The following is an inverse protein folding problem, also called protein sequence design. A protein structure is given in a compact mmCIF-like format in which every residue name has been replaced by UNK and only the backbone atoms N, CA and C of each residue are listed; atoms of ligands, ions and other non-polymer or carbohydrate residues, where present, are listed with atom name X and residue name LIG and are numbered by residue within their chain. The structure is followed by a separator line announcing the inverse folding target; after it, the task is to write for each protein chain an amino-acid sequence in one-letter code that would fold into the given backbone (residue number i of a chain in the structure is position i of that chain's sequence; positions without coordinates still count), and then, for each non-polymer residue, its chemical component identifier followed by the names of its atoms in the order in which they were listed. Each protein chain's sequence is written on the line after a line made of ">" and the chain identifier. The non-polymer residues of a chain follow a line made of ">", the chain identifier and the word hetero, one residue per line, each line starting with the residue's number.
data_IF_953133747063
#
_entry.id   IF_953133747063
#
_cell.length_a   1.000
_cell.length_b   1.000
_cell.length_c   1.000
_cell.angle_alpha   90.00
_cell.angle_beta   90.00
_cell.angle_gamma   90.00
#
_symmetry.space_group_name_H-M   'P 1'
#
loop_
_entity.id
_entity.type
_entity.pdbx_description
1 polymer ?
#
# COMPACT_ATOMS: atom_id res chain seq x y z
N UNK A 1 -3.58 -6.68 -20.80
CA UNK A 1 -2.97 -5.07 -21.62
C UNK A 1 -1.13 -5.19 -21.06
N UNK A 2 -0.55 -4.77 -22.11
CA UNK A 2 0.93 -4.08 -22.18
C UNK A 2 0.87 -2.81 -21.18
N UNK A 3 1.53 -2.83 -20.14
CA UNK A 3 1.76 -1.79 -19.00
C UNK A 3 3.03 -1.53 -19.79
N UNK A 4 3.38 -1.62 -20.46
CA UNK A 4 4.95 -0.57 -21.26
C UNK A 4 6.27 -0.17 -19.97
N UNK A 5 6.09 -1.20 -19.17
CA UNK A 5 7.12 -1.45 -17.83
C UNK A 5 8.43 -1.97 -18.01
N UNK A 6 8.42 -2.52 -18.47
CA UNK A 6 9.31 -3.92 -19.21
C UNK A 6 10.76 -3.21 -18.80
N UNK A 7 11.49 -3.71 -18.36
CA UNK A 7 13.17 -2.90 -17.68
C UNK A 7 13.29 -1.77 -17.11
N UNK A 8 11.91 -1.58 -16.39
CA UNK A 8 11.79 -0.32 -15.19
C UNK A 8 12.26 -0.76 -14.12
N UNK A 9 12.84 0.16 -13.10
CA UNK A 9 13.37 -0.37 -11.96
C UNK A 9 12.14 -0.08 -10.75
N UNK A 10 11.46 -1.07 -10.19
CA UNK A 10 10.46 -0.78 -9.60
C UNK A 10 10.85 -1.62 -8.04
N UNK A 11 10.46 -0.51 -6.69
CA UNK A 11 10.46 -0.56 -5.75
C UNK A 11 8.70 -0.97 -4.93
N UNK A 12 8.92 -1.73 -4.58
CA UNK A 12 7.58 -2.20 -3.90
C UNK A 12 7.79 -2.50 -2.00
N UNK A 13 7.82 -1.33 -1.52
CA UNK A 13 7.75 -0.99 0.09
C UNK A 13 7.12 -1.73 0.65
N UNK A 14 7.41 -3.20 1.61
CA UNK A 14 6.14 -3.39 2.18
C UNK A 14 5.33 -4.98 0.95
N UNK A 15 6.58 -5.14 0.39
CA UNK A 15 6.25 -6.32 -0.77
C UNK A 15 6.58 -7.88 -0.34
N UNK A 16 6.32 -8.35 0.63
CA UNK A 16 6.57 -10.06 0.89
C UNK A 16 5.37 -10.48 1.30
N UNK A 17 4.46 -10.13 1.56
CA UNK A 17 2.79 -9.85 1.50
C UNK A 17 1.81 -9.47 1.07
N UNK A 18 0.25 -9.80 0.79
CA UNK A 18 -0.99 -9.49 1.06
C UNK A 18 -0.75 -8.87 -0.14
N UNK A 19 -1.54 -7.20 -0.51
CA UNK A 19 -1.45 -6.74 -1.02
C UNK A 19 -0.24 -6.03 -1.82
N UNK A 20 0.69 -5.93 -1.05
CA UNK A 20 2.25 -5.44 -1.57
C UNK A 20 2.95 -6.13 -2.28
N UNK A 21 2.37 -7.66 -1.73
CA UNK A 21 3.53 -8.99 -2.50
C UNK A 21 2.54 -9.22 -3.64
N UNK A 22 1.27 -8.94 -4.12
CA UNK A 22 0.87 -9.05 -5.25
C UNK A 22 0.85 -7.99 -6.33
N UNK A 23 1.21 -6.92 -5.66
CA UNK A 23 1.59 -5.88 -6.59
C UNK A 23 3.21 -6.02 -6.83
N UNK A 24 3.76 -6.69 -6.41
CA UNK A 24 5.11 -6.76 -7.20
C UNK A 24 4.94 -7.30 -8.04
N UNK A 25 3.80 -8.90 -7.58
CA UNK A 25 3.83 -9.79 -8.72
C UNK A 25 3.21 -9.25 -10.63
N UNK A 26 2.30 -8.72 -9.78
CA UNK A 26 1.68 -7.37 -11.26
C UNK A 26 2.79 -6.41 -12.22
N UNK A 27 3.65 -5.77 -11.21
CA UNK A 27 5.15 -5.53 -11.67
C UNK A 27 6.17 -6.48 -12.62
N UNK A 28 6.22 -7.62 -11.65
CA UNK A 28 7.26 -8.35 -12.02
C UNK A 28 6.33 -9.17 -13.59
N UNK A 29 5.30 -9.32 -13.53
CA UNK A 29 4.33 -9.91 -14.76
C UNK A 29 4.95 -9.07 -15.99
N UNK A 30 4.69 -7.57 -15.48
CA UNK A 30 4.63 -6.34 -16.77
C UNK A 30 6.18 -6.54 -16.86
N UNK A 31 7.25 -7.34 -16.23
CA UNK A 31 8.68 -7.06 -17.00
C UNK A 31 9.21 -6.27 -16.08
N UNK A 32 8.75 -5.77 -14.91
CA UNK A 32 9.85 -4.53 -14.27
C UNK A 32 10.75 -5.55 -13.35
N UNK A 33 11.91 -4.76 -13.18
CA UNK A 33 12.78 -5.12 -12.07
C UNK A 33 12.30 -4.62 -10.93
N UNK A 34 12.63 -5.60 -10.13
CA UNK A 34 11.95 -5.49 -8.41
C UNK A 34 13.22 -5.33 -7.27
N UNK A 35 13.02 -4.18 -6.51
CA UNK A 35 13.40 -4.44 -5.53
C UNK A 35 12.11 -4.66 -4.41
N UNK A 36 12.14 -5.32 -3.33
CA UNK A 36 11.49 -5.61 -2.51
C UNK A 36 12.03 -5.46 -1.44
N UNK A 37 10.82 -4.94 -0.24
CA UNK A 37 11.41 -5.09 1.09
C UNK A 37 10.29 -4.85 2.51
N UNK A 38 10.82 -5.54 3.16
CA UNK A 38 9.80 -6.05 4.57
C UNK A 38 10.78 -6.11 6.03
N UNK A 39 10.36 -5.87 6.71
CA UNK A 39 10.77 -6.46 8.38
C UNK A 39 11.13 -7.68 8.59
N UNK A 40 10.31 -8.85 7.93
CA UNK A 40 10.33 -10.11 8.38
C UNK A 40 11.32 -10.45 7.04
N UNK A 41 12.58 -11.30 7.48
CA UNK A 41 13.42 -11.46 6.55
C UNK A 41 13.40 -12.96 6.00
N UNK A 42 12.79 -13.82 6.47
CA UNK A 42 12.64 -15.73 5.74
C UNK A 42 11.11 -15.26 4.93
N UNK A 43 10.00 -14.64 5.50
CA UNK A 43 8.79 -14.09 4.31
C UNK A 43 8.94 -13.44 3.58
N UNK A 44 10.52 -12.45 3.26
CA UNK A 44 10.81 -11.59 2.76
C UNK A 44 11.50 -12.17 1.47
N UNK A 45 12.60 -13.25 1.76
CA UNK A 45 13.40 -14.40 1.00
C UNK A 45 12.30 -14.59 -0.11
N UNK A 46 11.44 -15.27 0.57
CA UNK A 46 10.99 -16.20 0.40
C UNK A 46 10.16 -15.72 -0.85
N UNK A 47 8.98 -14.41 -0.72
CA UNK A 47 8.62 -14.08 -1.67
C UNK A 47 9.71 -13.39 -2.76
N UNK A 48 10.77 -12.90 -2.67
CA UNK A 48 11.91 -12.71 -3.30
C UNK A 48 12.12 -13.99 -4.58
N UNK A 49 12.12 -15.08 -3.86
CA UNK A 49 12.31 -16.39 -4.47
C UNK A 49 11.58 -16.61 -5.74
N UNK A 50 10.56 -16.78 -4.84
CA UNK A 50 9.01 -17.15 -5.89
C UNK A 50 8.50 -16.21 -6.99
N UNK A 51 8.46 -14.77 -6.64
CA UNK A 51 8.20 -14.16 -7.55
C UNK A 51 9.16 -14.25 -9.14
N UNK A 52 10.58 -14.00 -8.33
CA UNK A 52 12.14 -14.30 -9.74
C UNK A 52 11.90 -15.10 -10.56
N UNK A 53 11.90 -16.84 -9.72
CA UNK A 53 11.26 -17.84 -10.39
C UNK A 53 9.82 -17.58 -11.38
N UNK A 54 9.15 -17.03 -10.97
CA UNK A 54 7.46 -17.59 -11.72
C UNK A 54 7.78 -16.65 -12.59
N UNK A 55 8.30 -15.48 -12.67
CA UNK A 55 8.07 -14.21 -13.59
C UNK A 55 9.64 -14.17 -14.47
N UNK A 56 10.71 -14.46 -13.78
CA UNK A 56 12.07 -14.46 -14.71
C UNK A 56 12.40 -12.94 -14.98
N UNK A 57 12.16 -12.34 -13.50
CA UNK A 57 12.60 -10.72 -13.79
C UNK A 57 13.71 -10.84 -12.46
N UNK A 58 14.75 -9.94 -12.32
CA UNK A 58 15.42 -9.76 -11.12
C UNK A 58 14.54 -9.11 -10.43
N UNK A 59 14.62 -10.04 -9.01
CA UNK A 59 14.10 -9.31 -7.97
C UNK A 59 15.09 -9.39 -6.64
N UNK A 60 15.51 -8.44 -6.31
CA UNK A 60 16.36 -7.89 -4.75
C UNK A 60 15.61 -8.04 -3.69
N UNK A 61 15.66 -8.17 -2.40
CA UNK A 61 15.24 -8.60 -1.50
C UNK A 61 16.02 -7.75 -0.46
N UNK A 62 15.15 -6.62 0.25
CA UNK A 62 15.57 -5.40 1.38
C UNK A 62 15.28 -5.59 2.76
N UNK A 63 15.80 -6.45 3.59
CA UNK A 63 15.30 -6.50 5.29
C UNK A 63 15.27 -4.80 5.62
N UNK A 64 14.01 -4.25 5.53
CA UNK A 64 13.79 -2.61 6.11
C UNK A 64 12.51 -2.29 6.68
N UNK A 65 12.99 -1.41 8.07
CA UNK A 65 11.74 -0.80 8.48
C UNK A 65 11.19 0.56 7.64
N UNK A 66 10.60 0.84 7.50
CA UNK A 66 10.37 2.43 6.54
C UNK A 66 10.15 3.03 7.09
N UNK A 67 9.34 2.97 8.52
CA UNK A 67 9.29 3.71 9.79
C UNK A 67 10.90 4.39 10.47
N UNK A 68 12.20 3.91 10.18
CA UNK A 68 13.49 3.92 10.78
C UNK A 68 14.16 4.34 10.08
N UNK A 69 14.96 5.50 10.13
CA UNK A 69 16.44 6.09 9.38
C UNK A 69 17.28 4.69 8.93
N UNK A 70 17.27 3.74 9.40
CA UNK A 70 18.77 2.60 9.01
C UNK A 70 17.78 1.64 8.00
N UNK A 71 16.16 1.92 8.13
CA UNK A 71 15.51 0.96 7.13
C UNK A 71 15.47 1.43 6.03
N UNK A 72 15.46 3.14 6.21
CA UNK A 72 15.28 3.53 4.86
C UNK A 72 16.64 3.89 4.53
N UNK A 73 17.71 3.91 4.97
CA UNK A 73 18.80 4.20 4.42
C UNK A 73 19.41 2.80 3.80
N UNK A 74 19.22 1.29 4.20
CA UNK A 74 19.46 0.16 3.72
C UNK A 74 18.41 0.31 2.03
N UNK A 75 17.15 0.54 1.80
CA UNK A 75 16.81 0.62 0.91
C UNK A 75 17.06 1.27 -0.32
N UNK A 76 17.70 3.05 -0.03
CA UNK A 76 18.46 4.08 -1.28
C UNK A 76 19.20 3.14 -1.12
N UNK A 77 20.37 2.47 -0.65
CA UNK A 77 21.44 2.06 -0.97
C UNK A 77 21.41 1.02 -1.56
N UNK A 78 20.90 0.08 -1.87
CA UNK A 78 20.08 -0.92 -3.15
C UNK A 78 20.01 -0.74 -4.01
N UNK A 79 19.00 0.67 -3.75
CA UNK A 79 18.21 0.92 -5.44
C UNK A 79 17.93 2.64 -5.52
N UNK A 80 19.38 3.32 -5.92
CA UNK A 80 19.54 4.74 -5.76
C UNK A 80 18.57 5.29 -6.77
N UNK A 81 18.19 4.56 -7.68
CA UNK A 81 17.35 5.07 -8.88
C UNK A 81 16.49 4.61 -9.56
N UNK A 82 15.56 4.19 -8.54
CA UNK A 82 14.07 4.03 -8.98
C UNK A 82 13.23 4.49 -10.38
N UNK A 83 12.55 3.74 -10.93
CA UNK A 83 11.43 4.41 -11.55
C UNK A 83 10.09 4.46 -11.21
N UNK A 84 9.81 3.48 -10.83
CA UNK A 84 8.45 3.09 -10.02
C UNK A 84 8.75 2.70 -8.36
N UNK A 85 8.10 3.51 -7.65
CA UNK A 85 7.68 3.37 -6.31
C UNK A 85 6.33 2.92 -6.00
N UNK A 86 5.84 2.07 -5.16
CA UNK A 86 4.72 1.41 -5.03
C UNK A 86 5.30 1.59 -3.25
N UNK A 87 4.24 1.48 -2.46
CA UNK A 87 4.60 1.73 -0.54
C UNK A 87 2.76 1.27 -0.02
N UNK A 88 3.17 -0.14 0.28
CA UNK A 88 2.36 -0.87 1.26
C UNK A 88 3.06 -0.85 2.89
N UNK A 89 2.03 -0.24 3.71
CA UNK A 89 2.77 -0.46 5.34
C UNK A 89 1.70 -1.15 5.90
N UNK A 90 2.17 -2.51 6.47
CA UNK A 90 1.37 -3.35 7.76
C UNK A 90 0.83 -2.07 8.55
N UNK A 91 -0.63 -1.97 8.97
CA UNK A 91 -1.16 -1.01 10.17
C UNK A 91 -0.64 -1.21 11.10
N UNK A 92 -1.09 -0.07 11.82
CA UNK A 92 -1.21 -0.48 13.19
C UNK A 92 -2.09 -1.29 14.19
N UNK A 93 -1.91 -1.99 15.13
CA UNK A 93 -2.81 -3.18 15.77
C UNK A 93 -4.68 -2.55 16.27
N UNK A 94 -5.32 -2.92 15.66
CA UNK A 94 -6.61 -2.02 16.05
C UNK A 94 -6.32 -1.55 17.60
N UNK A 95 -7.25 -0.68 17.60
CA UNK A 95 -7.65 -0.40 19.01
C UNK A 95 -8.84 0.66 19.12
N UNK A 96 -10.12 0.11 19.67
CA UNK A 96 -11.49 0.85 19.39
C UNK A 96 -11.39 1.60 20.99
N UNK A 97 -10.51 1.56 21.66
CA UNK A 97 -10.53 2.33 22.79
C UNK A 97 -9.38 3.52 22.92
N UNK A 98 -9.82 4.73 22.14
CA UNK A 98 -9.31 5.90 22.36
C UNK A 98 -8.53 6.47 23.70
N UNK A 99 -9.15 6.56 24.55
CA UNK A 99 -8.42 6.28 26.10
C UNK A 99 -7.19 5.80 26.42
N UNK A 100 -7.03 4.66 25.68
CA UNK A 100 -6.41 3.41 25.69
C UNK A 100 -4.65 3.85 24.83
N UNK A 101 -5.28 4.76 23.99
CA UNK A 101 -4.32 5.12 23.03
C UNK A 101 -3.09 6.23 23.18
N UNK A 102 -2.12 5.76 23.49
CA UNK A 102 -0.77 6.32 24.71
C UNK A 102 -0.42 7.37 23.48
N UNK A 103 0.28 8.34 23.98
CA UNK A 103 0.99 9.20 22.83
C UNK A 103 2.12 8.46 22.00
N UNK A 104 2.83 7.34 22.88
CA UNK A 104 4.07 6.82 21.74
C UNK A 104 3.25 5.46 20.89
N UNK A 105 1.87 5.34 21.32
CA UNK A 105 1.33 4.69 20.21
C UNK A 105 1.33 5.41 19.18
N UNK A 106 0.57 6.96 19.21
CA UNK A 106 0.79 7.68 18.36
C UNK A 106 2.10 8.23 17.51
N UNK A 107 2.72 8.73 18.34
CA UNK A 107 4.23 8.66 17.29
C UNK A 107 4.70 7.41 16.77
N UNK A 108 4.28 6.11 17.16
CA UNK A 108 4.55 4.93 15.86
C UNK A 108 4.11 4.95 14.55
N UNK A 109 2.46 5.36 15.38
CA UNK A 109 1.69 5.06 13.98
C UNK A 109 2.23 6.15 12.71
N UNK A 110 2.50 7.00 13.47
CA UNK A 110 2.58 9.18 12.36
C UNK A 110 3.97 8.11 11.91
N UNK A 111 5.11 7.78 12.39
CA UNK A 111 6.18 6.99 12.12
C UNK A 111 6.16 6.35 11.02
N UNK A 112 5.20 5.15 11.06
CA UNK A 112 5.15 3.89 10.33
C UNK A 112 4.17 4.42 8.78
N UNK A 113 3.28 5.44 8.82
CA UNK A 113 2.34 5.38 8.25
C UNK A 113 1.91 6.79 7.22
N UNK A 114 2.81 7.85 8.29
CA UNK A 114 2.92 8.74 7.73
C UNK A 114 4.63 9.07 7.00
N UNK A 115 5.81 9.25 8.18
CA UNK A 115 6.78 9.55 7.77
C UNK A 115 7.64 9.28 7.28
N UNK A 116 7.44 7.90 7.07
CA UNK A 116 7.74 6.75 6.80
C UNK A 116 8.08 6.70 5.46
N UNK A 117 6.55 6.45 4.75
CA UNK A 117 6.36 7.02 3.76
C UNK A 117 6.71 8.28 2.71
N UNK A 118 6.85 9.66 3.34
CA UNK A 118 7.15 11.04 3.30
C UNK A 118 8.80 10.59 3.01
N UNK A 119 9.83 10.29 4.16
CA UNK A 119 10.72 10.10 3.29
C UNK A 119 11.38 9.71 2.94
N UNK A 120 10.60 8.29 2.37
CA UNK A 120 11.12 7.86 1.04
C UNK A 120 11.12 8.11 -0.33
N UNK A 121 9.65 9.20 -0.51
CA UNK A 121 9.36 9.51 -1.26
C UNK A 121 10.16 10.96 -1.59
N UNK A 122 10.64 11.52 -0.14
CA UNK A 122 11.50 12.82 -0.42
C UNK A 122 13.19 12.28 -1.16
N UNK A 123 13.66 11.44 -0.75
CA UNK A 123 14.50 10.94 -1.00
C UNK A 123 14.60 10.61 -2.93
N UNK A 124 13.18 9.88 -3.19
CA UNK A 124 13.32 9.52 -4.57
C UNK A 124 12.89 10.27 -5.67
N UNK A 125 12.07 11.28 -5.01
CA UNK A 125 11.33 12.39 -6.45
C UNK A 125 12.34 13.62 -7.21
N UNK A 126 13.47 14.30 -6.34
CA UNK A 126 14.52 14.16 -7.04
C UNK A 126 14.73 13.81 -8.28
N UNK A 127 15.91 13.12 -8.09
CA UNK A 127 15.65 12.11 -8.95
C UNK A 127 15.35 11.36 -10.27
N UNK A 128 13.58 11.43 -10.14
CA UNK A 128 12.38 11.34 -10.80
C UNK A 128 12.25 12.48 -11.61
N UNK A 129 12.53 13.44 -11.14
CA UNK A 129 12.56 14.51 -11.59
C UNK A 129 13.14 14.96 -12.72
N UNK A 130 14.08 14.94 -12.04
CA UNK A 130 15.73 14.60 -13.08
C UNK A 130 15.72 14.44 -14.46
N UNK A 131 15.11 13.14 -14.45
CA UNK A 131 14.73 11.63 -15.16
C UNK A 131 13.23 12.31 -16.06
N UNK A 132 12.46 13.28 -15.84
CA UNK A 132 11.32 13.29 -16.51
C UNK A 132 10.17 12.11 -16.40
N UNK A 133 11.01 11.27 -15.48
CA UNK A 133 10.07 10.18 -15.35
C UNK A 133 9.95 9.62 -13.83
N UNK A 134 8.49 9.41 -13.30
CA UNK A 134 8.56 9.01 -12.04
C UNK A 134 6.89 8.28 -11.93
N UNK A 135 6.86 6.88 -10.99
CA UNK A 135 5.32 6.73 -10.88
C UNK A 135 5.47 6.05 -9.45
N UNK A 136 4.63 6.60 -8.46
CA UNK A 136 4.36 6.73 -6.98
C UNK A 136 3.09 6.16 -7.00
N UNK A 137 2.81 4.85 -6.07
CA UNK A 137 1.33 5.03 -5.87
C UNK A 137 1.68 4.39 -3.87
N UNK A 138 0.92 4.69 -3.30
CA UNK A 138 0.80 4.54 -2.05
C UNK A 138 -0.73 3.42 -1.86
N UNK A 139 -0.51 2.21 -1.60
CA UNK A 139 -2.10 1.51 -1.09
C UNK A 139 -2.09 2.26 0.52
N UNK A 140 -3.07 2.96 0.65
CA UNK A 140 -2.92 3.41 1.89
C UNK A 140 -4.66 2.49 3.14
N UNK A 141 -5.44 3.48 2.88
CA UNK A 141 -6.29 2.78 3.38
C UNK A 141 -7.54 3.22 3.26
N UNK A 142 -9.11 2.27 3.13
CA UNK A 142 -10.44 3.23 2.71
C UNK A 142 -10.49 4.20 4.41
N UNK A 143 -9.96 3.53 5.69
CA UNK A 143 -10.37 4.41 7.15
C UNK A 143 -9.54 5.95 6.76
N UNK A 144 -8.67 6.02 5.60
CA UNK A 144 -8.86 8.00 5.23
C UNK A 144 -9.21 8.61 5.13
N UNK A 145 -10.43 7.82 4.67
CA UNK A 145 -12.01 8.82 3.96
C UNK A 145 -12.75 8.85 4.98
N UNK A 146 -12.96 7.25 5.49
CA UNK A 146 -13.93 6.64 5.81
C UNK A 146 -13.62 6.35 7.66
N UNK A 147 -13.62 7.51 8.48
CA UNK A 147 -13.35 7.65 10.12
C UNK A 147 -14.07 6.25 10.76
N UNK A 148 -13.22 5.36 11.55
CA UNK A 148 -13.49 3.71 12.15
C UNK A 148 -12.66 3.95 13.78
N UNK A 149 -13.88 3.37 14.79
CA UNK A 149 -13.08 4.14 16.30
C UNK A 149 -11.77 3.06 16.28
N UNK A 150 -11.99 1.90 15.96
CA UNK A 150 -11.13 0.90 15.46
C UNK A 150 -9.77 1.26 14.63
N UNK A 151 -9.69 1.95 13.74
CA UNK A 151 -8.61 2.11 12.69
C UNK A 151 -8.31 3.79 12.84
N UNK A 152 -8.41 4.00 14.70
CA UNK A 152 -7.89 5.56 15.00
C UNK A 152 -6.29 5.78 14.46
N UNK A 153 -5.48 4.50 14.78
CA UNK A 153 -3.77 4.65 14.62
C UNK A 153 -3.54 4.48 13.25
N UNK A 154 -4.78 4.30 12.28
CA UNK A 154 -4.64 3.95 10.88
C UNK A 154 -4.79 4.97 10.18
N UNK A 155 -5.90 4.96 10.28
CA UNK A 155 -6.96 6.18 9.33
C UNK A 155 -6.42 7.88 9.49
N UNK A 156 -6.28 8.02 10.57
CA UNK A 156 -6.05 9.95 10.87
C UNK A 156 -4.00 9.96 10.36
N UNK A 157 -2.89 8.93 10.26
CA UNK A 157 -1.85 9.06 9.79
C UNK A 157 -2.12 9.06 8.60
N UNK A 158 -2.96 8.18 7.70
CA UNK A 158 -3.01 8.19 6.15
C UNK A 158 -4.07 9.31 5.96
N UNK A 159 -4.95 9.78 6.10
CA UNK A 159 -5.55 10.95 5.83
C UNK A 159 -4.82 12.09 5.40
N UNK A 160 -3.33 12.59 6.69
CA UNK A 160 -2.10 12.99 6.31
C UNK A 160 -1.75 12.98 5.07
N UNK A 161 -1.57 11.60 5.26
CA UNK A 161 -0.75 10.98 3.47
C UNK A 161 -1.83 11.62 2.28
N UNK A 162 -2.62 11.46 2.23
CA UNK A 162 -3.56 11.84 1.24
C UNK A 162 -3.49 13.24 1.00
N UNK A 163 -3.64 13.86 1.82
CA UNK A 163 -3.01 15.30 1.73
C UNK A 163 -2.08 15.58 1.28
N UNK A 164 -1.01 15.21 1.32
CA UNK A 164 0.21 15.36 1.34
C UNK A 164 0.68 14.91 -0.38
N UNK A 165 0.01 14.01 -0.57
CA UNK A 165 -0.15 13.28 -2.22
C UNK A 165 -0.64 14.31 -2.74
N UNK A 166 -1.79 15.02 -2.78
CA UNK A 166 -2.63 15.68 -3.44
C UNK A 166 -2.37 16.96 -3.26
N UNK A 167 -1.40 17.53 -2.59
CA UNK A 167 -0.24 18.84 -2.34
C UNK A 167 0.90 18.74 -3.34
N UNK A 168 1.71 17.50 -2.92
CA UNK A 168 2.96 17.50 -3.83
C UNK A 168 2.89 16.78 -5.06
N UNK A 169 1.85 15.93 -5.75
CA UNK A 169 1.43 15.45 -6.95
C UNK A 169 1.43 16.93 -8.04
N UNK A 170 0.71 17.80 -7.42
CA UNK A 170 0.59 19.15 -8.40
C UNK A 170 2.24 19.85 -8.41
N UNK A 171 2.68 19.70 -7.80
CA UNK A 171 4.08 20.31 -8.14
C UNK A 171 4.65 19.32 -8.69
N UNK A 172 5.14 18.12 -8.98
CA UNK A 172 5.91 17.04 -9.32
C UNK A 172 5.42 17.14 -10.60
N UNK A 173 4.15 16.79 -11.27
CA UNK A 173 3.31 16.34 -12.55
C UNK A 173 3.91 17.12 -13.66
N UNK A 174 4.55 18.53 -13.63
CA UNK A 174 5.14 18.96 -14.79
C UNK A 174 6.57 18.48 -14.87
N UNK A 175 6.70 17.84 -14.37
CA UNK A 175 8.48 17.14 -13.87
C UNK A 175 7.86 15.62 -14.56
N UNK A 176 6.79 15.02 -14.85
CA UNK A 176 6.50 13.61 -15.58
C UNK A 176 6.68 12.35 -14.37
N UNK A 177 6.34 13.27 -13.14
CA UNK A 177 6.26 12.60 -11.82
C UNK A 177 4.92 12.39 -11.43
N UNK A 178 4.46 10.81 -11.52
CA UNK A 178 3.00 11.21 -11.16
C UNK A 178 2.57 10.36 -9.67
N UNK A 179 2.00 10.25 -8.97
CA UNK A 179 1.92 10.15 -7.53
C UNK A 179 0.13 9.86 -7.19
N UNK A 180 -0.27 8.78 -7.22
CA UNK A 180 -1.82 8.49 -6.81
C UNK A 180 -1.94 7.64 -5.34
N UNK A 181 -2.77 7.90 -4.72
CA UNK A 181 -3.60 6.68 -3.53
C UNK A 181 -4.24 5.44 -3.94
N UNK A 182 -4.35 4.26 -3.37
CA UNK A 182 -5.46 3.30 -3.48
C UNK A 182 -5.90 3.20 -2.04
N UNK A 183 -7.22 3.29 -2.11
CA UNK A 183 -7.71 3.21 -0.64
C UNK A 183 -8.52 1.78 -0.04
N UNK A 184 -7.78 0.62 -0.10
CA UNK A 184 -8.28 -0.58 0.10
C UNK A 184 -9.60 -0.69 0.88
N UNK A 185 -10.68 -1.02 0.83
CA UNK A 185 -11.70 -1.35 1.99
C UNK A 185 -11.27 -2.80 2.93
N UNK A 186 -12.82 -3.45 3.04
CA UNK A 186 -12.01 -4.85 3.60
C UNK A 186 -12.08 -6.01 2.67
N UNK A 187 -10.36 -6.36 2.88
CA UNK A 187 -9.47 -7.12 1.90
C UNK A 187 -9.41 -8.25 2.82
N UNK A 188 -9.34 -9.90 2.52
CA UNK A 188 -8.97 -11.06 3.10
C UNK A 188 -7.68 -11.45 3.00
N UNK A 189 -6.94 -10.30 3.78
CA UNK A 189 -5.13 -10.57 3.55
C UNK A 189 -4.97 -11.44 4.89
N UNK A 190 -3.39 -11.91 4.56
CA UNK A 190 -2.83 -12.28 6.18
C UNK A 190 -2.91 -11.08 7.07
N UNK A 191 -2.30 -10.05 6.73
CA UNK A 191 -1.84 -9.10 7.49
C UNK A 191 -3.86 -8.50 8.17
N UNK A 192 -4.64 -9.19 7.61
CA UNK A 192 -6.15 -8.86 7.90
C UNK A 192 -6.53 -9.55 9.25
N UNK A 193 -6.09 -10.64 9.40
CA UNK A 193 -6.58 -11.70 10.72
C UNK A 193 -6.84 -11.18 11.80
N UNK A 194 -6.20 -9.64 12.30
CA UNK A 194 -6.40 -9.22 13.20
C UNK A 194 -7.37 -8.21 13.42
N UNK A 195 -7.59 -7.58 12.50
CA UNK A 195 -8.25 -6.88 11.94
C UNK A 195 -9.97 -7.64 11.79
N UNK A 196 -10.06 -8.49 11.49
CA UNK A 196 -10.93 -9.46 11.24
C UNK A 196 -11.54 -10.37 12.63
N UNK A 197 -10.45 -10.29 13.64
CA UNK A 197 -10.54 -10.98 14.74
C UNK A 197 -11.61 -9.52 15.32
N UNK A 198 -10.65 -8.59 15.78
CA UNK A 198 -11.81 -7.39 16.32
C UNK A 198 -13.02 -7.57 15.98
N UNK A 199 -13.85 -7.83 14.32
CA UNK A 199 -14.48 -7.62 13.87
C UNK A 199 -15.50 -8.67 13.96
N UNK A 200 -14.97 -9.64 14.09
CA UNK A 200 -15.68 -10.68 14.29
C UNK A 200 -16.03 -10.84 16.24
N UNK A 201 -15.13 -10.74 16.99
CA UNK A 201 -15.59 -10.17 18.33
C UNK A 201 -16.83 -9.20 18.42
N UNK A 202 -16.84 -7.83 17.79
CA UNK A 202 -17.52 -7.12 17.87
C UNK A 202 -19.05 -7.02 17.50
N UNK A 203 -19.35 -8.40 16.48
CA UNK A 203 -20.52 -8.27 16.01
C UNK A 203 -20.58 -10.35 16.14
N UNK A 204 -19.97 -10.71 17.54
CA UNK A 204 -20.78 -12.13 18.23
C UNK A 204 -20.07 -13.06 16.80
N UNK A 205 -19.33 -12.78 16.01
CA UNK A 205 -18.81 -13.80 14.87
C UNK A 205 -17.50 -15.23 14.72
N UNK A 206 -17.86 -15.76 14.34
CA UNK A 206 -16.71 -16.72 13.91
C UNK A 206 -15.31 -15.58 13.30
N UNK A 207 -14.00 -16.09 13.92
CA UNK A 207 -12.99 -14.78 13.35
C UNK A 207 -12.59 -15.34 11.70
N UNK A 208 -13.45 -16.06 10.98
CA UNK A 208 -12.74 -16.30 9.85
C UNK A 208 -13.72 -15.55 8.58
N UNK A 209 -12.87 -15.16 7.81
CA UNK A 209 -13.03 -14.33 6.68
C UNK A 209 -14.45 -14.81 6.14
N UNK A 210 -14.99 -16.02 5.68
CA UNK A 210 -16.11 -16.61 5.43
C UNK A 210 -17.28 -15.91 5.95
N UNK A 211 -16.92 -16.19 7.67
CA UNK A 211 -18.26 -15.78 8.71
C UNK A 211 -18.32 -13.95 8.56
N UNK A 212 -17.42 -13.48 8.62
CA UNK A 212 -17.42 -12.01 8.35
C UNK A 212 -17.80 -11.53 6.81
N UNK A 213 -17.15 -12.05 5.75
CA UNK A 213 -17.54 -11.61 4.58
C UNK A 213 -19.34 -11.76 4.81
N UNK A 214 -19.71 -13.52 5.16
CA UNK A 214 -21.14 -13.19 4.72
C UNK A 214 -22.03 -12.51 5.64
N UNK A 215 -21.71 -11.96 6.72
CA UNK A 215 -21.81 -10.75 7.94
C UNK A 215 -22.35 -9.47 7.02
N UNK A 216 -21.36 -9.29 6.37
CA UNK A 216 -21.18 -7.84 5.43
C UNK A 216 -21.70 -8.18 4.46
N UNK A 217 -22.26 -9.00 3.88
CA UNK A 217 -23.05 -9.35 2.67
C UNK A 217 -24.63 -9.19 3.04
N UNK A 218 -24.83 -9.97 4.06
CA UNK A 218 -26.17 -9.95 4.38
C UNK A 218 -26.69 -8.53 5.32
N UNK A 219 -25.68 -8.08 5.55
CA UNK A 219 -26.18 -6.36 5.91
C UNK A 219 -26.21 -5.36 4.70
N UNK A 220 -25.16 -5.66 3.95
CA UNK A 220 -24.92 -5.01 2.81
C UNK A 220 -23.94 -3.76 3.30
N UNK A 221 -23.22 -3.89 4.03
CA UNK A 221 -22.02 -3.35 4.16
C UNK A 221 -20.77 -3.15 3.25
N UNK A 222 -21.01 -4.13 2.20
CA UNK A 222 -20.28 -4.70 1.02
C UNK A 222 -21.26 -4.94 0.23
N UNK A 223 -21.74 -3.85 -1.18
CA UNK A 223 -22.48 -4.56 -1.95
C UNK A 223 -21.66 -4.73 -2.86
N UNK A 224 -20.80 -5.50 -3.23
CA UNK A 224 -20.20 -5.97 -4.14
C UNK A 224 -20.09 -7.93 -3.87
N UNK A 225 -20.16 -8.20 -2.54
CA UNK A 225 -21.18 -9.16 -1.58
C UNK A 225 -19.87 -10.29 -0.92
N UNK A 226 -18.72 -9.67 -1.18
CA UNK A 226 -17.31 -10.42 -1.02
C UNK A 226 -16.43 -9.50 -0.07
N UNK A 227 -15.38 -9.97 0.67
CA UNK A 227 -13.91 -9.38 0.57
C UNK A 227 -13.20 -9.42 -0.20
N UNK A 228 -12.52 -8.14 -0.43
CA UNK A 228 -11.58 -8.29 -2.04
C UNK A 228 -10.35 -9.12 -1.61
N UNK A 229 -9.74 -9.55 -2.81
CA UNK A 229 -8.34 -10.29 -2.30
C UNK A 229 -7.42 -10.01 -2.74
N UNK A 230 -6.20 -9.87 -2.41
CA UNK A 230 -4.94 -8.82 -2.84
C UNK A 230 -4.89 -8.62 -4.64
N UNK A 231 -5.29 -9.69 -5.50
CA UNK A 231 -5.52 -9.61 -6.44
C UNK A 231 -6.79 -8.76 -6.79
N UNK A 232 -7.34 -8.04 -6.26
CA UNK A 232 -8.82 -7.45 -6.79
C UNK A 232 -7.55 -5.65 -6.89
N UNK A 233 -7.02 -5.64 -6.19
CA UNK A 233 -5.96 -3.73 -6.06
C UNK A 233 -4.58 -3.78 -6.73
N UNK A 234 -4.26 -5.23 -6.71
CA UNK A 234 -2.63 -5.05 -7.86
C UNK A 234 -2.49 -4.87 -8.78
N UNK A 235 -3.78 -5.71 -9.88
CA UNK A 235 -4.21 -4.61 -11.38
C UNK A 235 -3.75 -3.40 -10.90
N UNK A 236 -4.89 -2.46 -10.84
CA UNK A 236 -5.00 -1.28 -10.65
C UNK A 236 -3.42 -0.61 -10.01
N UNK A 237 -2.72 -0.96 -8.85
CA UNK A 237 -2.13 -0.50 -8.33
C UNK A 237 -0.63 -0.44 -9.79
N UNK A 238 -0.59 -1.46 -10.19
CA UNK A 238 0.73 -1.64 -11.35
C UNK A 238 0.03 -0.95 -12.62
N UNK A 239 -1.56 -0.92 -12.54
CA UNK A 239 -1.71 0.17 -13.86
C UNK A 239 -1.62 1.77 -13.70
N UNK A 240 -1.22 2.01 -12.42
CA UNK A 240 -1.19 3.33 -11.99
C UNK A 240 0.23 3.99 -11.97
N UNK A 241 1.24 2.68 -11.90
CA UNK A 241 2.71 2.52 -11.97
C UNK A 241 2.94 3.07 -13.20
N UNK A 242 1.95 2.76 -14.25
CA UNK A 242 2.38 2.53 -15.82
C UNK A 242 2.32 4.14 -16.69
N UNK A 243 2.94 4.48 -18.17
CA UNK A 243 2.87 5.76 -18.62
C UNK A 243 1.14 5.67 -19.10
N UNK A 244 0.55 4.45 -19.16
CA UNK A 244 -0.98 5.02 -19.59
C UNK A 244 -1.63 5.47 -18.44
N UNK A 245 -1.62 5.43 -17.06
CA UNK A 245 -2.32 6.38 -16.16
C UNK A 245 -1.48 7.71 -15.93
N UNK A 246 -0.93 8.10 -16.77
CA UNK A 246 -0.27 9.76 -16.79
C UNK A 246 -0.87 10.66 -16.59
N UNK A 247 -2.53 10.80 -16.84
CA UNK A 247 -3.62 11.42 -16.75
C UNK A 247 -4.29 11.69 -15.24
N UNK A 248 -3.85 10.61 -14.72
CA UNK A 248 -4.60 10.19 -13.72
C UNK A 248 -3.59 10.71 -12.27
N UNK A 249 -3.93 11.57 -11.47
CA UNK A 249 -2.82 12.67 -10.40
C UNK A 249 -3.48 13.07 -9.50
N UNK A 250 -2.75 12.77 -8.39
CA UNK A 250 -2.92 13.21 -6.72
C UNK A 250 -4.07 12.51 -6.36
N UNK A 251 -4.78 11.61 -6.93
CA UNK A 251 -6.08 11.01 -7.27
C UNK A 251 -6.39 10.23 -5.96
N UNK A 252 -6.89 9.46 -4.95
CA UNK A 252 -7.37 9.39 -3.46
C UNK A 252 -8.63 7.95 -4.58
N UNK A 253 -7.92 6.56 -5.11
CA UNK A 253 -9.09 6.10 -5.51
C UNK A 253 -9.34 4.89 -4.73
N UNK A 254 -10.72 4.79 -4.62
CA UNK A 254 -11.14 3.82 -3.47
C UNK A 254 -11.29 2.70 -4.08
N UNK A 255 -11.11 1.47 -3.50
CA UNK A 255 -11.09 -0.26 -3.66
C UNK A 255 -11.92 -0.51 -2.55
N UNK A 256 -13.00 -0.94 -2.49
CA UNK A 256 -13.85 -1.50 -1.46
C UNK A 256 -14.51 -2.51 -1.91
N UNK A 257 -15.44 -2.81 -2.93
CA UNK A 257 -16.56 -3.32 -3.17
C UNK A 257 -17.87 -2.22 -2.92
N UNK A 258 -17.63 -1.39 -2.79
CA UNK A 258 -19.10 -0.23 -2.91
C UNK A 258 -19.40 0.13 -1.39
N UNK A 259 -18.45 -0.12 -0.58
CA UNK A 259 -18.39 0.34 1.15
C UNK A 259 -18.50 1.53 1.44
N UNK A 260 -17.64 2.13 0.28
CA UNK A 260 -17.66 3.73 0.59
C UNK A 260 -19.10 4.51 -0.29
N UNK A 261 -19.71 5.07 0.52
CA UNK A 261 -21.12 6.14 0.17
C UNK A 261 -20.77 7.17 -0.55
N UNK A 262 -20.25 8.01 -0.82
CA UNK A 262 -19.73 9.35 -1.44
C UNK A 262 -19.37 9.36 -2.89
N UNK A 263 -19.95 10.84 -3.39
CA UNK A 263 -20.05 11.27 -4.32
C UNK A 263 -18.81 12.10 -4.69
N UNK A 264 -17.97 12.36 -3.54
CA UNK A 264 -16.75 13.32 -3.30
C UNK A 264 -15.77 12.28 -2.99
#
# INVERSE_FOLDING_TARGET
>A
MDLKISGKKAIMAGGSAGMGRATAERLAEAGAELVISARGEERLMKAAQEISDTYNVSVTPVVADSSTEEGRAALFAICPDPDILAITIKPPDPNGDFLKVTPDMWRGAVDTALIGPIEIMRHYIPGMKERGWGRIVNIATFSAKNPMIWRLMSGPPRSALLNFTASVSREIAPHGVIMNNLLPGMFATEGASEIMGAYADAFGLDPTPEAVGEHFRAHNYIPAGFLGHADDIAPLAAFLCSPLARFIVGQNIVVDGGQHVSIF
#
